data_IF_685651025970
#
_entry.id   IF_685651025970
#
_cell.length_a   1.000
_cell.length_b   1.000
_cell.length_c   1.000
_cell.angle_alpha   90.00
_cell.angle_beta   90.00
_cell.angle_gamma   90.00
#
_symmetry.space_group_name_H-M   'P 1'
#
loop_
_entity.id
_entity.type
_entity.pdbx_description
1 polymer ?
#
# COMPACT_ATOMS: atom_id res chain seq x y z
N UNK A 1 10.94 41.69 -10.09
CA UNK A 1 11.51 41.09 -11.65
C UNK A 1 12.47 40.42 -11.72
N UNK A 2 13.77 41.09 -11.45
CA UNK A 2 15.23 40.98 -11.02
C UNK A 2 15.29 39.51 -9.80
N UNK A 3 15.06 39.44 -8.94
CA UNK A 3 15.33 38.36 -8.02
C UNK A 3 14.63 36.91 -8.21
N UNK A 4 13.64 37.12 -9.13
CA UNK A 4 12.81 35.96 -9.55
C UNK A 4 13.80 35.59 -10.85
N UNK A 5 14.40 36.18 -11.50
CA UNK A 5 15.27 35.55 -12.74
C UNK A 5 16.68 34.86 -12.04
N UNK A 6 16.92 35.60 -10.99
CA UNK A 6 18.28 35.51 -10.19
C UNK A 6 18.26 34.25 -9.40
N UNK A 7 17.07 34.12 -8.96
CA UNK A 7 16.30 32.84 -7.92
C UNK A 7 16.65 31.52 -9.21
N UNK A 8 16.22 31.38 -10.18
CA UNK A 8 16.59 30.45 -11.11
C UNK A 8 17.75 30.38 -11.92
N UNK A 9 18.50 31.42 -12.14
CA UNK A 9 19.80 31.40 -12.74
C UNK A 9 20.80 30.92 -11.87
N UNK A 10 21.04 31.16 -10.87
CA UNK A 10 22.23 30.53 -9.71
C UNK A 10 21.70 29.19 -9.49
N UNK A 11 22.78 28.35 -9.76
CA UNK A 11 22.69 27.36 -9.66
C UNK A 11 22.38 26.35 -8.14
N UNK A 12 21.45 25.93 -7.74
CA UNK A 12 21.09 25.27 -6.28
C UNK A 12 21.74 24.47 -6.05
N UNK A 13 22.30 24.97 -4.64
CA UNK A 13 23.64 23.97 -4.24
C UNK A 13 23.48 22.90 -3.20
N UNK A 14 22.50 22.89 -2.59
CA UNK A 14 22.02 21.85 -1.52
C UNK A 14 20.76 20.95 -2.17
N UNK A 15 20.57 19.60 -3.11
CA UNK A 15 19.56 18.98 -3.53
C UNK A 15 19.79 17.68 -2.47
N UNK A 16 20.16 17.43 -1.74
CA UNK A 16 20.20 16.20 -0.93
C UNK A 16 18.87 15.85 -0.08
N UNK A 17 18.49 16.25 0.03
CA UNK A 17 17.21 16.55 0.89
C UNK A 17 16.17 15.89 0.46
N UNK A 18 16.06 16.67 -1.33
CA UNK A 18 14.90 16.00 -2.61
C UNK A 18 15.19 15.02 -2.82
N UNK A 19 16.55 14.40 -3.57
CA UNK A 19 17.46 13.11 -4.05
C UNK A 19 17.01 12.31 -2.57
N UNK A 20 17.42 12.54 -1.49
CA UNK A 20 16.95 11.32 -0.37
C UNK A 20 15.05 10.98 -0.24
N UNK A 21 14.44 11.90 -0.50
CA UNK A 21 13.10 11.96 -0.30
C UNK A 21 12.66 11.04 -1.60
N UNK A 22 12.86 11.82 -2.52
CA UNK A 22 12.31 10.76 -4.25
C UNK A 22 12.66 9.35 -4.26
N UNK A 23 14.11 9.30 -3.22
CA UNK A 23 14.79 8.01 -3.50
C UNK A 23 13.91 6.78 -2.39
N UNK A 24 12.80 7.54 -1.37
CA UNK A 24 12.81 7.19 -0.14
C UNK A 24 11.22 6.26 -1.08
N UNK A 25 10.97 7.35 -1.75
CA UNK A 25 9.30 7.27 -2.25
C UNK A 25 9.34 6.21 -3.40
N UNK A 26 10.41 6.26 -4.07
CA UNK A 26 10.73 4.96 -4.81
C UNK A 26 11.01 3.88 -4.42
N UNK A 27 11.78 3.20 -3.27
CA UNK A 27 11.92 2.44 -2.72
C UNK A 27 10.73 2.09 -2.00
N UNK A 28 9.90 2.58 -1.73
CA UNK A 28 8.46 2.22 -0.61
C UNK A 28 7.86 1.91 -1.93
N UNK A 29 7.65 2.55 -2.82
CA UNK A 29 6.75 1.66 -4.24
C UNK A 29 7.21 0.60 -4.71
N UNK A 30 8.46 0.30 -5.15
CA UNK A 30 9.24 -1.02 -5.81
C UNK A 30 8.29 -2.10 -4.78
N UNK A 31 9.01 -1.86 -3.05
CA UNK A 31 8.53 -2.72 -2.10
C UNK A 31 7.38 -3.11 -2.18
N UNK A 32 6.55 -2.15 -2.47
CA UNK A 32 4.69 -2.86 -2.47
C UNK A 32 4.56 -3.50 -3.17
N UNK A 33 5.05 -2.92 -4.62
CA UNK A 33 4.59 -3.65 -6.14
C UNK A 33 5.38 -4.93 -5.74
N UNK A 34 6.47 -5.28 -5.28
CA UNK A 34 7.14 -6.14 -5.49
C UNK A 34 6.36 -7.64 -4.18
N UNK A 35 6.26 -7.27 -3.38
CA UNK A 35 4.92 -7.31 -2.25
C UNK A 35 3.90 -7.93 -3.32
N UNK A 36 3.45 -7.39 -4.03
CA UNK A 36 2.34 -7.79 -4.41
C UNK A 36 2.47 -9.05 -5.40
N UNK A 37 3.48 -9.04 -6.37
CA UNK A 37 3.36 -9.83 -6.82
C UNK A 37 3.69 -11.43 -5.71
N UNK A 38 4.77 -11.13 -4.88
CA UNK A 38 4.41 -12.72 -3.65
C UNK A 38 3.45 -12.73 -3.33
N UNK A 39 2.63 -12.00 -3.34
CA UNK A 39 1.12 -12.40 -2.50
C UNK A 39 0.36 -12.89 -4.29
N UNK A 40 0.76 -13.02 -5.31
CA UNK A 40 -0.32 -13.33 -5.91
C UNK A 40 0.24 -14.83 -6.66
N UNK A 41 1.61 -14.69 -6.00
CA UNK A 41 2.52 -16.22 -6.35
C UNK A 41 1.78 -17.42 -4.64
N UNK A 42 1.08 -16.86 -3.76
CA UNK A 42 1.29 -17.28 -2.64
C UNK A 42 1.97 -17.83 -1.88
N UNK A 43 3.46 -16.94 -1.47
CA UNK A 43 4.30 -16.36 -1.23
C UNK A 43 4.10 -16.57 0.39
N UNK A 44 4.50 -16.98 1.47
CA UNK A 44 5.06 -16.26 2.85
C UNK A 44 5.80 -14.75 2.39
N UNK A 45 5.75 -13.89 3.11
CA UNK A 45 6.50 -13.02 3.10
C UNK A 45 7.06 -11.83 4.17
N UNK A 46 8.03 -11.45 4.61
CA UNK A 46 8.21 -9.97 5.28
C UNK A 46 8.67 -9.09 4.52
N UNK A 47 8.51 -7.78 4.08
CA UNK A 47 9.30 -6.73 3.73
C UNK A 47 9.61 -5.97 5.16
N UNK A 48 10.73 -5.43 5.22
CA UNK A 48 11.20 -4.70 6.57
C UNK A 48 11.55 -3.48 6.14
N UNK A 49 11.34 -2.08 6.33
CA UNK A 49 11.64 -1.11 5.68
C UNK A 49 13.21 -0.57 6.40
N UNK A 50 14.40 -0.06 5.93
CA UNK A 50 14.93 0.63 6.50
C UNK A 50 15.73 -0.13 8.24
N UNK A 51 16.08 -1.14 7.81
CA UNK A 51 16.63 -2.25 8.89
C UNK A 51 17.79 -3.14 8.31
N UNK A 52 18.83 -2.76 8.39
CA UNK A 52 20.54 -3.38 7.63
C UNK A 52 20.41 -3.37 5.93
N UNK A 53 19.59 -2.97 5.55
CA UNK A 53 19.79 -2.38 4.19
C UNK A 53 18.30 -1.67 4.09
N UNK A 54 18.21 -0.79 2.76
CA UNK A 54 17.28 -0.17 2.18
C UNK A 54 15.95 -1.31 2.68
N UNK A 55 15.99 -2.17 1.97
CA UNK A 55 14.92 -3.80 2.46
C UNK A 55 15.51 -4.43 2.49
N UNK A 56 14.67 -5.10 3.41
CA UNK A 56 15.17 -6.65 3.94
C UNK A 56 13.62 -7.41 3.78
N UNK A 57 13.96 -8.56 3.27
CA UNK A 57 12.70 -9.44 2.61
C UNK A 57 13.04 -10.42 3.08
N UNK A 58 12.10 -11.20 3.97
CA UNK A 58 11.91 -12.47 4.91
C UNK A 58 11.12 -13.52 4.48
N UNK A 59 11.03 -14.72 4.45
CA UNK A 59 9.92 -15.83 3.43
C UNK A 59 8.99 -16.19 4.82
N UNK A 60 9.31 -15.82 6.21
CA UNK A 60 8.30 -16.36 7.25
C UNK A 60 8.15 -14.89 8.54
N UNK A 61 7.07 -14.61 8.73
CA UNK A 61 6.80 -13.71 10.04
C UNK A 61 7.58 -14.69 11.01
N UNK A 62 7.59 -15.80 11.29
CA UNK A 62 7.42 -16.64 12.47
C UNK A 62 9.02 -17.36 12.67
N UNK A 63 9.66 -17.90 11.62
CA UNK A 63 10.53 -18.28 11.40
C UNK A 63 11.30 -18.35 10.11
N UNK A 64 11.70 -17.63 9.88
CA UNK A 64 12.38 -16.83 8.38
C UNK A 64 13.95 -17.62 8.09
N UNK A 65 13.75 -18.66 7.10
CA UNK A 65 14.81 -19.34 6.86
C UNK A 65 15.72 -18.65 5.69
N UNK A 66 15.03 -17.72 5.22
CA UNK A 66 15.95 -17.05 3.92
C UNK A 66 15.62 -16.07 4.41
N UNK A 67 16.89 -14.89 3.68
CA UNK A 67 16.83 -13.57 3.65
C UNK A 67 17.51 -12.84 2.42
N UNK A 68 16.46 -11.63 2.01
CA UNK A 68 16.87 -10.78 0.74
C UNK A 68 17.40 -9.44 1.29
N UNK A 69 18.83 -9.44 1.53
CA UNK A 69 19.35 -7.95 1.22
C UNK A 69 19.18 -7.33 -0.17
N UNK A 70 17.92 -6.22 -0.12
CA UNK A 70 17.68 -5.48 -1.45
C UNK A 70 18.11 -3.97 -0.91
N UNK A 71 18.96 -3.80 -2.25
CA UNK A 71 19.58 -2.00 -2.16
C UNK A 71 19.14 -1.21 -3.30
N UNK A 72 18.26 -0.36 -2.87
CA UNK A 72 17.50 0.05 -3.99
C UNK A 72 17.87 1.23 -4.23
N UNK A 73 18.25 1.54 -5.13
CA UNK A 73 18.51 2.90 -5.69
C UNK A 73 18.15 3.91 -6.88
N UNK A 74 17.62 4.98 -6.71
CA UNK A 74 17.68 5.16 -8.18
C UNK A 74 18.76 6.26 -8.88
N UNK A 75 18.56 6.26 -10.46
CA UNK A 75 19.14 7.12 -11.03
C UNK A 75 18.82 7.59 -12.62
N UNK A 76 19.51 9.05 -13.04
CA UNK A 76 18.94 9.10 -14.07
C UNK A 76 19.82 8.86 -15.08
N UNK A 77 21.21 8.25 -15.35
CA UNK A 77 21.64 7.84 -15.95
C UNK A 77 22.00 6.09 -15.59
N UNK A 78 21.86 5.47 -16.70
CA UNK A 78 22.26 3.86 -16.69
C UNK A 78 23.33 3.49 -15.55
N UNK A 79 23.69 2.38 -14.76
CA UNK A 79 24.56 2.14 -14.25
C UNK A 79 25.50 1.25 -15.01
N UNK A 80 26.56 1.68 -14.19
CA UNK A 80 27.94 1.19 -14.69
C UNK A 80 28.32 0.23 -13.78
N UNK A 81 29.00 -0.81 -14.16
CA UNK A 81 29.63 -2.08 -13.12
C UNK A 81 30.77 -0.94 -12.33
N UNK A 82 31.54 -0.33 -12.66
CA UNK A 82 32.70 0.16 -12.24
C UNK A 82 31.69 1.01 -10.83
N UNK A 83 30.75 1.97 -11.15
CA UNK A 83 29.95 2.45 -10.45
C UNK A 83 29.32 2.10 -9.30
N UNK A 84 28.96 0.87 -9.33
CA UNK A 84 28.54 -0.09 -8.17
C UNK A 84 29.77 -0.90 -7.28
N UNK A 85 30.30 -1.35 -8.12
CA UNK A 85 32.13 -1.71 -7.48
C UNK A 85 32.81 -1.01 -6.55
N UNK A 86 33.32 0.51 -7.19
CA UNK A 86 33.89 1.17 -6.35
C UNK A 86 33.78 1.74 -5.55
N UNK A 87 35.48 2.08 -4.56
CA UNK A 87 35.13 2.76 -3.41
C UNK A 87 36.27 3.40 -3.56
N UNK A 88 35.98 5.01 -3.19
CA UNK A 88 36.93 6.15 -2.99
C UNK A 88 37.15 6.10 -1.28
N UNK A 89 38.10 7.38 -0.82
CA UNK A 89 38.16 7.55 0.56
C UNK A 89 37.34 8.30 1.33
N UNK A 90 36.35 8.87 0.54
CA UNK A 90 35.17 9.39 0.82
C UNK A 90 33.78 8.52 1.37
N UNK A 91 33.88 7.26 0.29
CA UNK A 91 32.86 6.27 0.68
C UNK A 91 33.82 4.87 0.20
N UNK A 92 33.94 4.22 1.46
CA UNK A 92 35.20 3.02 1.46
C UNK A 92 35.09 1.74 0.54
N UNK A 93 33.24 1.57 1.11
CA UNK A 93 32.53 0.52 0.22
C UNK A 93 31.82 1.02 -0.90
N UNK A 94 31.76 -0.19 -1.78
CA UNK A 94 30.77 0.56 -2.65
C UNK A 94 29.51 -0.60 -2.33
N UNK A 95 28.58 0.09 -3.13
CA UNK A 95 26.96 -0.70 -3.05
C UNK A 95 27.22 -2.27 -3.03
N UNK A 96 27.49 -2.92 -4.33
CA UNK A 96 27.78 -4.12 -4.01
C UNK A 96 28.39 -4.28 -2.73
N UNK A 97 29.92 -4.01 -2.50
CA UNK A 97 30.93 -4.10 -1.19
C UNK A 97 29.90 -4.45 0.06
N UNK A 98 28.66 -3.35 0.20
CA UNK A 98 27.87 -2.95 1.30
C UNK A 98 26.70 -4.50 0.90
N UNK A 99 26.12 -5.27 0.03
CA UNK A 99 25.73 -6.09 -0.03
C UNK A 99 26.47 -7.43 0.55
N UNK A 100 27.61 -7.56 0.10
CA UNK A 100 28.21 -8.72 0.45
C UNK A 100 29.04 -8.59 1.83
N UNK A 101 29.13 -7.44 2.29
CA UNK A 101 29.38 -7.24 3.67
C UNK A 101 28.59 -7.72 5.04
N UNK A 102 27.01 -7.30 4.52
CA UNK A 102 25.85 -8.09 5.01
C UNK A 102 26.08 -9.52 5.00
N UNK A 103 26.23 -9.98 3.78
CA UNK A 103 25.89 -11.43 3.97
C UNK A 103 27.27 -11.88 4.69
N UNK A 104 28.65 -11.17 4.26
CA UNK A 104 29.57 -11.89 5.26
C UNK A 104 28.95 -11.94 6.88
N UNK A 105 28.20 -11.42 7.68
CA UNK A 105 27.64 -11.14 9.05
C UNK A 105 27.24 -12.25 9.38
N UNK A 106 26.23 -12.55 8.24
CA UNK A 106 25.47 -13.61 8.43
C UNK A 106 25.30 -15.38 7.53
N UNK A 107 26.83 -15.65 8.22
CA UNK A 107 27.60 -16.78 7.67
C UNK A 107 26.29 -18.16 8.44
N UNK A 108 26.33 -19.46 7.25
CA UNK A 108 25.38 -20.16 7.61
C UNK A 108 23.97 -20.14 7.23
N UNK A 109 23.79 -18.82 7.24
CA UNK A 109 22.35 -18.60 6.91
C UNK A 109 22.03 -18.54 5.29
N UNK A 110 20.98 -18.80 4.64
CA UNK A 110 20.13 -18.79 3.49
C UNK A 110 19.98 -17.49 3.18
N UNK A 111 21.29 -16.65 2.48
CA UNK A 111 21.09 -14.91 2.19
C UNK A 111 21.18 -15.10 0.84
N UNK A 112 20.25 -14.37 0.88
CA UNK A 112 20.60 -13.79 -0.96
C UNK A 112 20.89 -12.15 -0.92
N UNK A 113 21.26 -11.52 -2.48
CA UNK A 113 21.01 -10.47 -2.32
C UNK A 113 20.79 -9.59 -3.71
N UNK A 114 20.35 -8.34 -3.77
CA UNK A 114 19.41 -7.72 -4.55
C UNK A 114 19.98 -6.18 -4.61
N UNK A 115 20.67 -6.03 -5.98
CA UNK A 115 20.82 -4.57 -6.42
C UNK A 115 19.80 -4.13 -7.11
N UNK A 116 18.93 -3.14 -6.85
CA UNK A 116 17.43 -2.81 -7.35
C UNK A 116 17.67 -1.10 -7.91
N UNK A 117 17.54 -1.24 -8.91
CA UNK A 117 17.09 0.34 -9.77
C UNK A 117 15.89 0.55 -10.60
N UNK A 118 15.49 1.50 -10.75
CA UNK A 118 14.70 2.19 -12.24
C UNK A 118 15.50 2.13 -13.41
N UNK A 119 16.71 3.00 -13.43
CA UNK A 119 17.88 2.88 -14.39
C UNK A 119 18.14 1.55 -14.91
N UNK A 120 18.33 0.95 -15.91
CA UNK A 120 18.82 -0.09 -16.77
C UNK A 120 20.72 -0.26 -16.12
N UNK A 121 21.23 -1.32 -16.32
CA UNK A 121 22.99 -2.02 -16.17
C UNK A 121 23.38 -1.79 -17.59
N UNK A 122 24.38 -0.98 -17.65
CA UNK A 122 25.07 -0.82 -19.66
C UNK A 122 26.20 -1.81 -19.91
N UNK A 123 26.07 -2.61 -18.63
CA UNK A 123 27.09 -3.64 -18.74
C UNK A 123 26.43 -5.43 -18.93
N UNK A 124 24.76 -5.67 -19.07
CA UNK A 124 24.27 -6.41 -19.38
C UNK A 124 22.65 -6.11 -19.67
N UNK A 125 21.73 -6.11 -21.00
CA UNK A 125 20.79 -5.83 -21.39
C UNK A 125 19.24 -6.39 -20.83
N UNK A 126 19.26 -7.70 -19.77
CA UNK A 126 18.62 -8.38 -18.83
C UNK A 126 18.08 -7.15 -18.26
N UNK A 127 16.60 -7.54 -17.90
CA UNK A 127 16.06 -6.40 -16.40
C UNK A 127 16.75 -7.39 -15.30
N UNK A 128 16.52 -8.35 -15.28
CA UNK A 128 16.61 -9.68 -14.16
C UNK A 128 17.72 -10.53 -14.58
N UNK A 129 19.13 -10.40 -14.01
CA UNK A 129 20.05 -11.59 -14.08
C UNK A 129 21.15 -11.27 -13.07
N UNK A 130 21.58 -12.97 -12.49
CA UNK A 130 22.07 -12.99 -11.83
C UNK A 130 23.57 -12.36 -12.24
N UNK A 131 24.62 -12.23 -11.00
CA UNK A 131 26.17 -11.85 -11.01
C UNK A 131 27.16 -13.14 -11.32
N UNK A 132 26.92 -14.33 -11.52
CA UNK A 132 26.71 -15.63 -11.83
C UNK A 132 27.07 -15.41 -13.72
N UNK A 133 25.82 -14.78 -14.34
CA UNK A 133 25.94 -14.85 -15.31
C UNK A 133 26.31 -13.75 -16.44
N UNK A 134 26.69 -13.23 -15.82
CA UNK A 134 27.90 -12.07 -15.97
C UNK A 134 29.45 -12.35 -17.05
N UNK A 135 29.84 -11.82 -18.07
CA UNK A 135 30.33 -11.91 -18.77
C UNK A 135 31.95 -12.11 -17.64
N UNK A 136 32.93 -13.47 -18.05
CA UNK A 136 33.89 -13.52 -17.00
C UNK A 136 34.86 -12.43 -16.90
N UNK A 137 34.78 -11.18 -17.12
CA UNK A 137 35.54 -9.86 -17.16
C UNK A 137 35.31 -9.47 -16.07
N UNK A 138 33.67 -8.93 -16.10
CA UNK A 138 33.13 -8.50 -15.02
C UNK A 138 32.52 -9.32 -13.88
N UNK A 139 32.92 -10.80 -13.69
CA UNK A 139 32.65 -11.80 -12.52
C UNK A 139 34.34 -11.40 -11.88
N UNK A 140 35.43 -11.45 -12.35
CA UNK A 140 36.33 -11.33 -11.60
C UNK A 140 36.61 -9.52 -11.54
N UNK A 141 36.01 -8.76 -12.42
CA UNK A 141 36.66 -7.38 -11.71
C UNK A 141 35.51 -6.81 -10.47
N UNK A 142 34.02 -7.80 -10.30
CA UNK A 142 33.13 -7.45 -9.41
C UNK A 142 34.67 -8.84 -7.86
N UNK A 143 34.68 -10.02 -8.50
CA UNK A 143 35.49 -10.33 -7.17
C UNK A 143 36.84 -9.33 -6.69
N UNK A 144 37.47 -9.24 -7.75
CA UNK A 144 38.40 -8.50 -7.39
C UNK A 144 38.65 -6.92 -6.76
N UNK A 145 37.91 -6.13 -7.07
CA UNK A 145 37.56 -4.98 -6.43
C UNK A 145 36.62 -5.10 -5.03
N UNK A 146 35.71 -5.98 -5.10
CA UNK A 146 34.89 -6.03 -3.43
C UNK A 146 34.98 -7.02 -2.65
N UNK A 147 36.17 -7.77 -3.11
CA UNK A 147 37.05 -8.57 -1.72
C UNK A 147 37.92 -7.55 -1.25
N UNK A 148 38.54 -6.85 -2.09
CA UNK A 148 39.45 -5.77 -1.11
C UNK A 148 38.68 -4.56 -0.10
N UNK A 149 37.25 -4.22 -0.31
CA UNK A 149 36.64 -3.89 0.54
C UNK A 149 36.11 -4.42 1.83
N UNK A 150 35.72 -5.87 1.92
CA UNK A 150 34.87 -6.66 2.66
C UNK A 150 35.72 -7.58 3.39
N UNK A 151 36.13 -7.31 4.39
CA UNK A 151 36.65 -8.67 5.49
C UNK A 151 36.12 -9.72 5.88
N UNK A 152 36.46 -10.36 4.88
CA UNK A 152 35.20 -11.62 4.71
C UNK A 152 36.35 -13.00 4.45
N UNK A 153 36.45 -14.00 4.99
CA UNK A 153 37.31 -15.54 4.89
C UNK A 153 36.40 -15.62 3.71
N UNK A 154 35.16 -15.95 3.28
CA UNK A 154 34.43 -16.86 2.73
C UNK A 154 34.46 -15.74 1.17
N UNK A 155 34.88 -16.96 -0.26
CA UNK A 155 34.68 -16.53 -1.34
C UNK A 155 33.58 -15.90 -1.60
N UNK A 156 33.58 -14.50 -2.53
CA UNK A 156 32.29 -13.80 -3.08
C UNK A 156 31.35 -14.97 -3.80
N UNK A 157 29.94 -14.85 -3.53
CA UNK A 157 29.39 -16.04 -4.16
C UNK A 157 28.74 -15.41 -4.93
N UNK A 158 28.98 -14.97 -6.31
CA UNK A 158 27.92 -14.41 -7.27
C UNK A 158 26.69 -14.73 -7.44
N UNK A 159 26.28 -16.33 -7.68
CA UNK A 159 25.07 -16.76 -8.00
C UNK A 159 24.16 -15.90 -7.15
N UNK A 160 24.54 -15.90 -5.66
CA UNK A 160 23.37 -15.11 -4.78
C UNK A 160 22.89 -13.53 -4.65
N UNK A 161 23.68 -13.09 -5.91
CA UNK A 161 23.52 -11.46 -6.25
C UNK A 161 22.72 -11.49 -7.36
N UNK A 162 21.39 -10.41 -7.30
CA UNK A 162 20.95 -10.21 -8.32
C UNK A 162 20.53 -8.50 -8.64
N UNK A 163 21.08 -8.80 -9.79
CA UNK A 163 20.36 -7.41 -10.58
C UNK A 163 19.39 -7.25 -11.00
N UNK A 164 18.09 -6.14 -10.75
CA UNK A 164 17.51 -5.82 -10.86
C UNK A 164 16.94 -4.70 -11.50
N UNK A 165 16.36 -4.33 -12.53
CA UNK A 165 15.81 -3.34 -13.25
C UNK A 165 14.39 -2.97 -13.01
N UNK A 166 13.94 -2.17 -12.16
CA UNK A 166 12.08 -2.27 -12.19
C UNK A 166 11.60 -1.72 -12.95
N UNK A 167 10.15 -1.87 -13.14
CA UNK A 167 9.51 -1.14 -14.72
C UNK A 167 8.76 -0.06 -13.95
N UNK A 168 9.18 0.38 -12.37
CA UNK A 168 8.75 1.72 -12.23
C UNK A 168 9.52 3.04 -12.39
N UNK A 169 9.30 3.79 -13.26
CA UNK A 169 9.81 4.92 -13.91
C UNK A 169 10.22 6.04 -12.64
N UNK A 170 11.46 6.88 -12.68
CA UNK A 170 11.80 7.47 -11.69
C UNK A 170 11.10 8.78 -11.25
N UNK A 171 10.00 8.99 -11.84
CA UNK A 171 9.39 10.33 -11.52
C UNK A 171 7.79 9.57 -11.57
N UNK A 172 7.32 8.54 -12.11
CA UNK A 172 5.92 7.91 -12.28
C UNK A 172 5.85 6.58 -11.13
N UNK A 173 6.59 6.56 -10.66
CA UNK A 173 6.56 5.45 -9.57
C UNK A 173 5.01 5.27 -8.68
N UNK A 174 4.79 6.41 -8.62
CA UNK A 174 3.42 6.49 -7.66
C UNK A 174 2.14 6.30 -8.69
N UNK A 175 2.06 6.82 -10.03
CA UNK A 175 1.24 6.14 -10.86
C UNK A 175 1.29 4.92 -11.33
N UNK A 176 2.58 4.38 -11.71
CA UNK A 176 2.83 2.65 -11.88
C UNK A 176 2.65 1.92 -10.62
N UNK A 177 2.68 2.00 -9.23
CA UNK A 177 2.04 1.44 -8.37
C UNK A 177 0.29 1.33 -8.51
N UNK A 178 -0.11 2.58 -8.58
CA UNK A 178 -1.66 2.46 -8.94
C UNK A 178 -2.22 1.63 -9.75
N UNK A 179 -1.40 1.76 -11.23
CA UNK A 179 -1.49 0.90 -12.52
C UNK A 179 -0.98 -0.71 -11.63
N UNK A 180 -0.18 -0.85 -11.32
CA UNK A 180 -0.20 -2.47 -11.07
C UNK A 180 -1.22 -3.14 -9.76
N UNK A 181 -1.86 -2.05 -8.81
CA UNK A 181 -2.92 -2.46 -7.67
C UNK A 181 -3.88 -2.75 -8.87
N UNK A 182 -4.33 -1.98 -9.61
CA UNK A 182 -5.53 -2.30 -10.38
C UNK A 182 -5.51 -3.78 -11.08
N UNK A 183 -4.26 -4.02 -11.72
CA UNK A 183 -3.97 -5.71 -12.14
C UNK A 183 -4.18 -6.67 -11.32
N UNK A 184 -3.18 -6.16 -9.75
CA UNK A 184 -3.58 -6.78 -8.86
C UNK A 184 -4.55 -7.56 -8.24
N UNK A 185 -5.74 -6.39 -8.09
CA UNK A 185 -7.22 -6.39 -7.90
C UNK A 185 -7.57 -7.35 -8.89
N UNK A 186 -7.76 -7.13 -10.18
CA UNK A 186 -8.56 -7.85 -11.24
C UNK A 186 -7.60 -10.01 -11.10
N UNK A 187 -6.41 -9.78 -10.65
CA UNK A 187 -6.23 -11.19 -10.74
C UNK A 187 -6.37 -11.80 -9.61
N UNK A 188 -6.22 -10.86 -8.35
CA UNK A 188 -6.40 -11.28 -6.55
C UNK A 188 -8.08 -11.86 -6.59
N UNK A 189 -8.97 -10.85 -6.52
CA UNK A 189 -10.51 -11.19 -6.50
C UNK A 189 -10.75 -11.53 -7.80
N UNK A 190 -10.72 -12.71 -8.24
CA UNK A 190 -11.64 -13.47 -8.62
C UNK A 190 -13.31 -12.41 -9.48
N UNK A 191 -13.32 -12.24 -8.83
CA UNK A 191 -14.91 -11.49 -8.90
C UNK A 191 -15.18 -9.56 -8.94
N UNK A 192 -15.73 -8.88 -10.00
CA UNK A 192 -15.98 -7.97 -10.01
C UNK A 192 -15.88 -6.98 -8.70
N UNK A 193 -14.97 -6.70 -7.73
CA UNK A 193 -14.78 -6.12 -7.18
C UNK A 193 -14.38 -4.36 -7.23
N UNK A 194 -15.69 -3.37 -7.31
CA UNK A 194 -15.41 -2.27 -7.63
C UNK A 194 -14.62 -1.31 -6.33
N UNK A 195 -12.90 -1.73 -6.25
CA UNK A 195 -12.54 -1.50 -4.75
C UNK A 195 -11.42 -0.14 -5.80
N UNK A 196 -11.33 0.96 -4.73
CA UNK A 196 -10.74 1.97 -5.19
C UNK A 196 -9.22 1.73 -5.22
N UNK A 197 -7.97 1.89 -6.57
CA UNK A 197 -6.60 1.48 -6.32
C UNK A 197 -6.24 2.30 -5.71
N UNK A 198 -5.89 3.39 -6.29
CA UNK A 198 -5.53 4.85 -5.67
C UNK A 198 -5.97 5.44 -3.70
N UNK A 199 -7.02 4.86 -3.47
CA UNK A 199 -6.85 4.86 -2.01
C UNK A 199 -6.55 3.70 -1.15
N UNK A 200 -6.18 2.48 -1.94
CA UNK A 200 -5.68 1.31 -1.36
C UNK A 200 -4.03 1.66 -1.43
N UNK A 201 -3.50 2.42 -2.46
CA UNK A 201 -2.05 3.06 -2.25
C UNK A 201 -1.72 3.67 -1.92
N UNK A 202 -2.61 4.85 -1.17
CA UNK A 202 -1.89 5.37 -0.24
C UNK A 202 -2.28 4.77 0.84
N UNK A 203 -2.78 3.85 1.59
CA UNK A 203 -3.09 3.04 2.85
C UNK A 203 -1.64 2.32 2.79
N UNK A 204 -1.25 1.60 1.62
CA UNK A 204 -0.25 1.27 2.26
C UNK A 204 1.25 1.69 2.03
N UNK A 205 0.96 2.70 1.18
CA UNK A 205 2.25 4.05 1.14
C UNK A 205 2.57 4.59 2.53
N UNK A 206 1.24 5.18 3.04
CA UNK A 206 1.73 5.56 4.80
C UNK A 206 1.73 4.65 5.72
N UNK A 207 1.72 3.70 5.46
CA UNK A 207 1.97 2.15 6.24
C UNK A 207 3.41 1.72 6.29
N UNK A 208 3.41 2.00 4.85
CA UNK A 208 5.25 2.03 4.56
C UNK A 208 5.97 3.01 5.36
N UNK A 209 5.97 4.14 5.28
CA UNK A 209 6.17 5.46 5.78
C UNK A 209 6.59 5.17 7.15
N UNK A 210 5.36 5.12 7.89
CA UNK A 210 5.32 4.73 9.56
C UNK A 210 6.21 3.87 9.90
N UNK A 211 6.39 2.59 9.14
CA UNK A 211 7.44 1.70 9.38
C UNK A 211 8.65 2.01 9.35
N UNK A 212 9.02 2.66 8.29
CA UNK A 212 9.70 3.12 7.79
C UNK A 212 10.97 4.08 8.72
N UNK A 213 9.96 5.23 9.59
CA UNK A 213 10.41 5.96 10.64
C UNK A 213 10.88 5.76 11.79
N UNK A 214 10.19 4.26 12.08
CA UNK A 214 10.90 3.76 13.36
C UNK A 214 12.21 3.56 13.38
N UNK A 215 13.05 3.91 14.31
CA UNK A 215 14.64 3.91 14.27
C UNK A 215 14.83 2.71 15.05
N UNK A 216 16.18 2.12 14.14
CA UNK A 216 16.34 0.41 14.09
C UNK A 216 16.96 0.41 15.47
N UNK A 217 17.53 1.40 15.95
CA UNK A 217 17.62 1.42 17.88
C UNK A 217 16.99 0.67 18.70
N UNK A 218 15.55 1.20 18.31
CA UNK A 218 14.32 0.90 18.98
C UNK A 218 13.92 -0.10 19.01
N UNK A 219 14.12 -1.16 18.24
CA UNK A 219 14.20 -2.72 17.59
C UNK A 219 15.01 -3.36 18.97
N UNK A 220 14.36 -4.39 19.70
CA UNK A 220 14.57 -5.01 20.70
C UNK A 220 15.04 -6.50 20.32
N UNK A 221 14.15 -7.36 19.90
CA UNK A 221 13.77 -8.44 19.17
C UNK A 221 12.78 -8.95 17.80
N UNK A 222 12.90 -9.98 17.87
CA UNK A 222 12.79 -10.28 16.22
C UNK A 222 11.05 -9.75 16.20
N UNK A 223 10.40 -10.11 17.23
CA UNK A 223 8.93 -10.24 17.31
C UNK A 223 8.38 -8.67 16.76
N UNK A 224 9.40 -7.41 17.91
CA UNK A 224 9.39 -6.08 17.48
C UNK A 224 9.75 -5.97 16.08
N UNK A 225 11.15 -6.21 16.06
CA UNK A 225 11.09 -5.87 14.35
C UNK A 225 10.05 -6.11 13.60
N UNK A 226 9.51 -7.42 13.42
CA UNK A 226 8.01 -7.60 12.31
C UNK A 226 6.93 -6.57 12.75
N UNK A 227 6.78 -6.49 13.82
CA UNK A 227 5.53 -6.08 13.96
C UNK A 227 5.57 -4.26 13.96
N UNK A 228 6.68 -3.72 14.06
CA UNK A 228 7.04 -2.29 13.90
C UNK A 228 7.41 -2.12 12.81
N UNK A 229 8.00 -2.62 11.73
CA UNK A 229 8.90 -2.56 11.11
C UNK A 229 8.50 -3.47 9.78
N UNK A 230 8.24 -4.65 10.15
CA UNK A 230 8.09 -5.71 9.01
C UNK A 230 6.19 -5.57 8.41
N UNK A 231 6.13 -5.78 6.85
CA UNK A 231 5.01 -5.38 6.27
C UNK A 231 4.66 -7.00 5.82
N UNK A 232 3.53 -7.33 6.60
CA UNK A 232 3.65 -9.30 6.87
C UNK A 232 2.38 -9.83 5.45
N UNK A 233 2.67 -10.89 4.77
CA UNK A 233 1.83 -11.57 4.04
C UNK A 233 0.22 -11.33 4.99
N UNK A 234 0.46 -12.03 6.26
CA UNK A 234 -0.82 -11.67 6.77
C UNK A 234 -1.46 -10.47 6.91
N UNK A 235 -0.69 -9.35 7.20
CA UNK A 235 -0.85 -7.93 7.11
C UNK A 235 -1.70 -7.50 6.04
N UNK A 236 -1.44 -8.02 4.82
CA UNK A 236 -2.04 -7.97 3.60
C UNK A 236 -3.14 -8.32 3.46
N UNK A 237 -2.99 -9.72 3.84
CA UNK A 237 -4.65 -10.12 3.50
C UNK A 237 -5.82 -9.96 4.44
N UNK A 238 -5.55 -9.96 5.54
CA UNK A 238 -5.88 -8.70 6.65
C UNK A 238 -6.93 -7.97 6.19
N UNK A 239 -6.19 -6.89 5.41
CA UNK A 239 -6.31 -5.87 5.01
C UNK A 239 -7.02 -6.08 3.89
N UNK A 240 -7.13 -6.74 3.23
CA UNK A 240 -7.51 -7.37 1.91
C UNK A 240 -8.48 -7.71 2.23
N UNK A 241 -9.22 -8.28 3.07
CA UNK A 241 -10.60 -9.20 3.79
C UNK A 241 -10.76 -7.87 4.26
N UNK A 242 -10.52 -7.44 4.90
CA UNK A 242 -11.02 -5.70 5.18
C UNK A 242 -12.27 -5.11 4.59
N UNK A 243 -11.16 -4.72 3.27
CA UNK A 243 -11.71 -3.95 2.08
C UNK A 243 -12.75 -5.05 1.78
N UNK A 244 -12.77 -6.22 1.40
CA UNK A 244 -13.97 -7.07 0.86
C UNK A 244 -15.68 -7.05 1.95
N UNK A 245 -14.94 -7.33 2.76
CA UNK A 245 -15.67 -6.95 4.24
C UNK A 245 -17.04 -5.68 3.98
N UNK A 246 -16.05 -4.84 4.08
CA UNK A 246 -16.25 -3.52 4.32
C UNK A 246 -17.34 -3.26 2.62
N UNK A 247 -16.85 -3.81 1.51
CA UNK A 247 -17.62 -3.45 -0.12
C UNK A 247 -18.70 -4.37 0.09
N UNK A 248 -18.62 -5.82 0.81
CA UNK A 248 -19.91 -6.37 0.78
C UNK A 248 -20.74 -6.07 1.36
N UNK A 249 -20.41 -5.75 3.12
CA UNK A 249 -21.65 -4.83 3.61
C UNK A 249 -21.77 -3.12 3.53
N UNK A 250 -21.48 -2.59 2.63
CA UNK A 250 -22.19 -1.77 2.10
C UNK A 250 -23.49 -1.46 1.61
N UNK A 251 -24.49 -1.54 1.76
CA UNK A 251 -25.63 -1.22 1.60
C UNK A 251 -25.51 -0.74 -0.25
N UNK A 252 -26.67 -1.04 -1.10
CA UNK A 252 -26.60 -0.65 -2.80
C UNK A 252 -28.06 -0.60 -2.43
N UNK A 253 -28.44 -0.24 -3.79
CA UNK A 253 -29.86 0.94 -4.34
C UNK A 253 -30.67 -0.79 -4.57
N UNK A 254 -29.43 -2.34 -4.88
CA UNK A 254 -30.73 -3.29 -5.52
C UNK A 254 -31.28 -3.51 -3.73
N UNK A 255 -30.61 -3.49 -2.98
CA UNK A 255 -31.21 -3.74 -1.38
C UNK A 255 -31.92 -2.81 -1.33
N UNK A 256 -31.90 -1.77 -1.16
CA UNK A 256 -32.80 -0.65 -1.16
C UNK A 256 -34.13 -0.48 -2.38
N UNK A 257 -34.09 -0.57 -3.20
CA UNK A 257 -35.55 -0.74 -4.10
C UNK A 257 -36.39 -1.72 -3.54
N UNK A 258 -35.92 -3.14 -3.23
CA UNK A 258 -37.47 -3.40 -2.64
C UNK A 258 -38.06 -2.80 -1.30
N UNK A 259 -37.61 -2.58 -0.16
CA UNK A 259 -38.01 -1.67 0.65
C UNK A 259 -38.72 -0.35 0.23
N UNK A 260 -38.24 0.80 -0.51
CA UNK A 260 -38.94 1.75 -0.89
C UNK A 260 -39.93 1.12 -2.00
N UNK A 261 -40.04 -0.05 -2.54
CA UNK A 261 -41.37 -0.30 -3.28
C UNK A 261 -42.37 -0.67 -2.21
N UNK A 262 -42.31 -1.70 -1.30
CA UNK A 262 -43.04 -1.87 0.20
C UNK A 262 -43.32 -0.84 0.79
N UNK A 263 -42.85 0.23 1.00
CA UNK A 263 -43.07 1.70 1.40
C UNK A 263 -43.92 2.25 0.43
N UNK A 264 -44.53 1.91 -0.65
CA UNK A 264 -45.59 2.72 -1.39
C UNK A 264 -45.15 3.62 -2.46
N UNK A 265 -43.35 3.48 -2.53
CA UNK A 265 -43.11 4.55 -3.41
C UNK A 265 -43.34 4.52 -4.91
N UNK A 266 -43.39 5.33 -5.64
CA UNK A 266 -44.02 5.14 -6.95
C UNK A 266 -42.67 5.12 -8.05
N UNK A 267 -42.84 4.47 -9.66
CA UNK A 267 -42.05 4.37 -9.95
C UNK A 267 -41.07 5.94 -10.11
N UNK A 268 -41.49 6.95 -10.48
CA UNK A 268 -40.93 8.27 -10.48
C UNK A 268 -40.21 8.61 -9.11
N UNK A 269 -40.67 8.24 -8.50
CA UNK A 269 -40.39 8.37 -6.67
C UNK A 269 -38.96 7.80 -7.11
N UNK A 270 -39.10 6.26 -7.46
CA UNK A 270 -38.01 5.27 -7.62
C UNK A 270 -36.40 5.95 -8.11
N UNK A 271 -36.93 6.62 -9.05
CA UNK A 271 -35.83 6.98 -9.83
C UNK A 271 -35.29 8.41 -9.00
N UNK A 272 -35.86 9.31 -8.06
CA UNK A 272 -35.13 10.23 -7.65
C UNK A 272 -34.53 9.60 -6.45
N UNK A 273 -35.23 8.40 -5.67
CA UNK A 273 -34.39 8.08 -4.53
C UNK A 273 -33.20 6.95 -4.98
N UNK A 274 -33.00 6.85 -5.94
CA UNK A 274 -32.18 5.81 -6.35
C UNK A 274 -30.95 6.82 -6.56
N UNK A 275 -31.32 8.28 -7.48
CA UNK A 275 -30.20 8.99 -7.17
C UNK A 275 -29.78 9.83 -6.12
N UNK A 276 -30.73 9.66 -5.02
CA UNK A 276 -30.55 10.29 -3.59
C UNK A 276 -29.63 9.33 -2.82
N UNK A 277 -30.16 8.09 -2.88
CA UNK A 277 -29.27 7.19 -2.27
C UNK A 277 -27.69 6.56 -2.82
N UNK A 278 -27.72 7.20 -3.80
CA UNK A 278 -26.28 7.52 -4.23
C UNK A 278 -25.54 8.25 -3.90
N UNK A 279 -26.30 9.39 -4.13
CA UNK A 279 -25.62 10.66 -3.45
C UNK A 279 -25.02 10.65 -1.86
N UNK A 280 -26.09 9.90 -1.03
CA UNK A 280 -25.83 9.90 0.20
C UNK A 280 -24.71 9.14 0.52
N UNK A 281 -24.85 7.85 -0.14
CA UNK A 281 -23.87 6.78 -0.23
C UNK A 281 -22.09 7.14 -0.02
N UNK A 282 -22.33 8.64 -1.14
CA UNK A 282 -21.09 9.05 -1.44
C UNK A 282 -20.71 9.81 -0.55
N UNK A 283 -21.90 10.39 0.38
CA UNK A 283 -21.44 11.44 1.63
C UNK A 283 -21.49 11.35 2.63
N UNK A 284 -21.39 9.94 3.05
CA UNK A 284 -21.03 9.02 3.85
C UNK A 284 -19.83 8.66 3.97
N UNK A 285 -18.58 8.59 3.22
CA UNK A 285 -17.69 9.13 2.80
C UNK A 285 -16.60 9.47 3.56
N UNK A 286 -17.15 10.82 4.01
CA UNK A 286 -16.74 11.49 4.62
C UNK A 286 -17.00 11.82 6.14
N UNK A 287 -15.96 12.03 6.60
CA UNK A 287 -15.66 11.64 8.16
C UNK A 287 -17.11 12.68 8.98
N UNK A 288 -17.03 13.93 8.45
CA UNK A 288 -18.19 15.05 9.20
C UNK A 288 -19.30 15.27 8.27
N UNK A 289 -19.97 14.43 7.68
CA UNK A 289 -21.14 14.94 7.13
C UNK A 289 -22.53 15.20 8.25
N UNK A 290 -23.55 15.75 7.96
CA UNK A 290 -24.53 15.75 8.43
C UNK A 290 -25.48 14.45 8.51
N UNK A 291 -25.19 13.56 7.44
CA UNK A 291 -25.84 12.30 6.88
C UNK A 291 -25.27 11.44 7.08
N UNK A 292 -23.57 11.51 7.63
CA UNK A 292 -23.28 10.28 8.66
C UNK A 292 -23.70 10.55 10.26
N UNK A 293 -23.85 12.01 10.49
CA UNK A 293 -24.26 11.77 12.23
C UNK A 293 -25.60 11.54 12.06
N UNK A 294 -26.85 12.00 11.07
CA UNK A 294 -27.81 11.35 10.69
C UNK A 294 -27.69 9.59 11.00
N UNK A 295 -27.18 9.03 9.93
CA UNK A 295 -27.16 7.65 10.07
C UNK A 295 -27.05 7.03 11.00
N UNK A 296 -25.69 7.26 12.20
CA UNK A 296 -25.20 6.90 13.25
C UNK A 296 -26.62 6.97 14.33
N UNK A 297 -27.07 7.91 14.19
CA UNK A 297 -28.13 8.09 15.12
C UNK A 297 -29.59 6.93 14.74
N UNK A 298 -29.68 6.80 13.43
CA UNK A 298 -30.34 6.34 12.89
C UNK A 298 -30.34 4.59 13.02
N UNK A 299 -28.79 4.46 13.15
CA UNK A 299 -28.64 2.91 13.95
C UNK A 299 -28.92 2.82 14.65
N UNK A 300 -28.50 3.63 15.95
CA UNK A 300 -28.36 3.49 17.26
C UNK A 300 -30.23 3.69 17.57
N UNK A 301 -31.25 3.67 16.71
CA UNK A 301 -32.97 3.64 17.40
C UNK A 301 -33.28 2.11 16.32
N UNK A 302 -32.02 1.29 15.99
CA UNK A 302 -32.81 -0.41 15.41
C UNK A 302 -33.20 -0.87 15.92
N UNK A 303 -34.23 -1.18 15.88
CA UNK A 303 -35.43 -2.40 16.71
C UNK A 303 -36.42 -3.11 15.37
N UNK A 304 -35.18 -4.48 15.07
CA UNK A 304 -35.99 -5.43 14.30
C UNK A 304 -37.42 -5.69 14.26
N UNK A 305 -37.54 -5.82 15.43
CA UNK A 305 -38.87 -5.94 15.74
C UNK A 305 -39.84 -5.25 14.90
N UNK A 306 -39.91 -3.93 15.49
CA UNK A 306 -40.55 -2.96 14.56
C UNK A 306 -40.52 -2.94 13.08
N UNK A 307 -39.36 -3.24 12.60
CA UNK A 307 -38.87 -3.40 11.15
C UNK A 307 -39.64 -4.54 10.30
N UNK A 308 -39.91 -5.53 11.18
CA UNK A 308 -40.53 -6.75 10.56
C UNK A 308 -42.22 -6.22 10.83
N UNK A 309 -42.88 -5.32 12.32
CA UNK A 309 -43.94 -5.00 12.08
C UNK A 309 -44.34 -4.35 11.19
N UNK A 310 -43.50 -3.41 10.72
CA UNK A 310 -43.98 -2.57 9.94
C UNK A 310 -43.37 -1.57 9.75
N UNK A 311 -42.24 -1.88 8.28
CA UNK A 311 -41.36 -1.30 8.05
C UNK A 311 -41.34 0.65 7.36
N UNK A 312 -42.76 0.88 7.03
CA UNK A 312 -43.21 2.37 6.73
C UNK A 312 -43.45 2.90 7.57
N UNK A 313 -44.18 2.45 9.28
CA UNK A 313 -44.04 2.67 10.24
C UNK A 313 -43.15 3.06 11.18
N UNK A 314 -41.77 1.89 10.87
CA UNK A 314 -40.86 2.09 11.64
C UNK A 314 -39.94 3.29 10.92
N UNK A 315 -39.61 3.71 9.50
CA UNK A 315 -38.97 4.97 9.08
C UNK A 315 -39.85 6.55 9.41
N UNK A 316 -41.28 6.42 9.50
CA UNK A 316 -41.90 7.41 9.82
C UNK A 316 -41.43 7.61 11.32
N UNK A 317 -40.90 6.44 12.25
CA UNK A 317 -41.10 6.73 13.80
C UNK A 317 -39.42 7.27 13.79
N UNK A 318 -38.89 6.98 13.22
CA UNK A 318 -37.11 6.77 13.58
C UNK A 318 -37.44 8.39 12.68
N UNK A 319 -37.54 8.92 11.43
CA UNK A 319 -37.33 10.10 11.10
C UNK A 319 -38.12 11.42 12.33
N UNK A 320 -39.53 11.08 12.84
CA UNK A 320 -39.53 12.08 13.83
C UNK A 320 -39.04 12.18 14.74
N UNK A 321 -38.43 10.84 15.39
CA UNK A 321 -37.43 10.85 16.38
C UNK A 321 -36.35 11.86 16.53
N UNK A 322 -35.49 11.23 15.43
CA UNK A 322 -34.43 12.41 14.72
C UNK A 322 -34.60 13.79 14.86
N UNK A 323 -35.75 14.01 13.95
CA UNK A 323 -36.33 15.53 14.20
C UNK A 323 -36.29 16.11 15.50
N UNK A 324 -36.43 15.11 16.71
CA UNK A 324 -36.51 15.97 17.88
C UNK A 324 -35.21 15.62 18.51
N UNK A 325 -34.02 14.86 18.68
CA UNK A 325 -33.25 14.57 18.88
C UNK A 325 -31.84 15.23 18.43
N UNK A 326 -31.68 15.98 16.98
CA UNK A 326 -30.76 15.79 16.25
C UNK A 326 -31.03 17.14 15.35
N UNK A 327 -32.12 18.17 15.81
CA UNK A 327 -32.83 19.01 14.85
C UNK A 327 -32.11 19.94 13.62
N UNK A 328 -30.50 20.27 14.35
CA UNK A 328 -29.89 20.99 13.72
C UNK A 328 -29.41 19.62 12.42
N UNK A 329 -29.32 18.68 12.40
CA UNK A 329 -28.52 17.81 11.39
C UNK A 329 -30.38 17.12 10.47
N UNK A 330 -31.05 16.53 11.23
CA UNK A 330 -32.03 17.09 10.51
C UNK A 330 -32.40 18.07 9.59
N UNK A 331 -32.55 19.55 9.79
CA UNK A 331 -32.50 20.50 9.12
C UNK A 331 -31.65 20.34 7.78
N UNK A 332 -30.87 20.26 7.92
CA UNK A 332 -29.69 19.99 6.80
C UNK A 332 -29.89 19.36 5.97
N UNK A 333 -30.53 18.17 6.07
CA UNK A 333 -30.93 16.85 4.99
C UNK A 333 -32.57 17.40 4.40
N UNK A 334 -33.06 16.82 3.53
CA UNK A 334 -34.25 16.85 3.13
C UNK A 334 -35.50 15.31 2.98
N UNK A 335 -36.23 15.61 2.97
CA UNK A 335 -37.16 14.08 3.46
C UNK A 335 -36.70 12.82 2.55
N UNK A 336 -36.42 12.86 1.16
CA UNK A 336 -35.90 11.96 0.47
C UNK A 336 -34.43 11.96 1.34
N UNK A 337 -33.54 12.52 1.49
CA UNK A 337 -32.21 12.27 2.05
C UNK A 337 -32.60 11.63 3.52
N UNK A 338 -33.39 11.89 4.44
CA UNK A 338 -33.55 11.14 5.32
C UNK A 338 -34.08 10.11 5.42
N UNK A 339 -35.16 9.36 4.79
CA UNK A 339 -35.70 8.18 4.08
C UNK A 339 -34.75 6.99 3.66
N UNK A 340 -33.30 7.78 2.70
CA UNK A 340 -32.56 6.58 2.39
C UNK A 340 -31.41 7.05 3.46
N UNK A 341 -31.18 7.35 4.15
CA UNK A 341 -30.60 7.31 5.39
C UNK A 341 -31.10 6.29 6.44
N UNK A 342 -32.08 6.20 6.71
CA UNK A 342 -32.79 5.38 7.29
C UNK A 342 -32.99 3.89 7.23
N UNK A 343 -33.28 3.51 5.41
CA UNK A 343 -33.36 2.63 4.80
C UNK A 343 -31.97 1.89 4.46
N UNK A 344 -30.87 2.84 4.59
CA UNK A 344 -29.58 2.38 4.37
C UNK A 344 -29.30 1.90 5.99
N UNK A 345 -29.48 2.45 7.18
CA UNK A 345 -29.59 1.89 7.91
C UNK A 345 -29.67 0.63 8.50
N UNK A 346 -30.83 0.39 8.02
CA UNK A 346 -32.12 -0.89 8.16
C UNK A 346 -30.64 -1.93 7.64
N UNK A 347 -30.47 -2.03 5.93
CA UNK A 347 -29.44 -2.44 5.20
C UNK A 347 -28.12 -2.97 5.99
N UNK A 348 -27.95 -1.86 6.27
CA UNK A 348 -26.10 -1.74 6.75
C UNK A 348 -26.40 -2.72 7.89
N UNK A 349 -27.45 -2.81 8.87
CA UNK A 349 -27.23 -4.00 10.21
C UNK A 349 -27.92 -5.34 9.76
N UNK A 350 -28.83 -5.36 8.98
CA UNK A 350 -29.56 -6.18 8.69
C UNK A 350 -28.44 -7.14 8.13
N UNK A 351 -27.31 -6.78 6.39
CA UNK A 351 -26.47 -7.33 6.14
C UNK A 351 -25.77 -7.71 7.30
N UNK A 352 -25.10 -6.80 8.21
CA UNK A 352 -23.61 -6.93 9.01
C UNK A 352 -24.70 -8.04 10.53
N UNK A 353 -25.72 -8.07 10.61
CA UNK A 353 -26.10 -9.54 11.39
C UNK A 353 -26.31 -10.84 10.78
N UNK A 354 -26.26 -10.96 9.58
CA UNK A 354 -26.28 -12.22 8.37
C UNK A 354 -24.73 -12.64 8.18
N UNK A 355 -23.71 -11.00 7.79
CA UNK A 355 -22.20 -11.51 7.57
C UNK A 355 -21.32 -11.93 9.31
N UNK A 356 -21.65 -12.17 10.06
CA UNK A 356 -20.89 -12.29 11.57
C UNK A 356 -21.08 -13.84 11.89
#
# INVERSE_FOLDING_TARGET
>A
MELAKALIQVPQTERGGEIAQRGLDFQACWALSHMLEYELEGKEYVFVFEYHDDVLILDSEFNPQKVIFAQVKTNEKPWTLSKLISSTKEKPISFIGKLFEHRSKFVGSNVELMFVSNAYFNFDERNRFSANELKEAHKENIVCRVSEQVISSSKLELSKLIFLTSDLSLEGHASHLKGKICDFFENYFHEEMEINPALFARTLESACRDRAKVRSSDIKDFDELIKRKGFTSTFLKDTLRQIKITKLLQPTWQYANPIFCEVGKGAFQLLSLQATFSRVSIALKQTNSAERIYLEKASALFDKQRVEESITLYIMYVIESLKKSVPEYSLALTDEQKECLVVYSIIKITIGDEGL
#
